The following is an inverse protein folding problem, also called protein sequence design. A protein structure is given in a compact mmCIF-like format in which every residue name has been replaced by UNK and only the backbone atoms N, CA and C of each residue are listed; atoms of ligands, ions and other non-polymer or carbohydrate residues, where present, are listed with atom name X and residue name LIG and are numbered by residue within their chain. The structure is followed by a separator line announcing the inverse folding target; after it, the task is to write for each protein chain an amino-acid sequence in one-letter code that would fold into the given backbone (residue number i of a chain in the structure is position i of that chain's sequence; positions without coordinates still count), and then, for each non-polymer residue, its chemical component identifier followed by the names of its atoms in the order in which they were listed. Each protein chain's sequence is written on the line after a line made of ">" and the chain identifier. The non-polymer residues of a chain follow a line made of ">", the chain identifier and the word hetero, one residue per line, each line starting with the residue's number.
data_IF_020305832097
#
_entry.id   IF_020305832097
#
_cell.length_a   1.000
_cell.length_b   1.000
_cell.length_c   1.000
_cell.angle_alpha   90.00
_cell.angle_beta   90.00
_cell.angle_gamma   90.00
#
_symmetry.space_group_name_H-M   'P 1'
#
loop_
_entity.id
_entity.type
_entity.pdbx_description
1 polymer ?
#
# COMPACT_ATOMS: atom_id res chain seq x y z
N UNK A 1 -17.42 1.86 12.02
CA UNK A 1 -15.77 2.54 11.82
C UNK A 1 -15.55 1.92 10.05
N UNK A 2 -14.80 2.27 9.20
CA UNK A 2 -14.60 1.66 8.32
C UNK A 2 -13.21 1.49 8.05
N UNK A 3 -12.97 0.15 7.66
CA UNK A 3 -10.94 0.35 6.97
C UNK A 3 -11.06 -0.17 5.55
N UNK A 4 -9.46 0.73 5.20
CA UNK A 4 -9.47 0.47 3.89
C UNK A 4 -8.36 0.73 3.81
N UNK A 5 -7.83 -0.34 2.58
CA UNK A 5 -6.42 -0.82 2.11
C UNK A 5 -6.56 -0.41 0.98
N UNK A 6 -5.29 0.25 0.39
CA UNK A 6 -5.27 1.47 -0.58
C UNK A 6 -4.26 0.66 -1.09
N UNK A 7 -4.05 -0.40 -2.45
CA UNK A 7 -3.46 -0.37 -2.71
C UNK A 7 -2.58 -0.22 -3.89
N UNK A 8 -1.65 0.46 -4.28
CA UNK A 8 -1.10 1.25 -5.26
C UNK A 8 -0.82 0.12 -6.73
N UNK A 9 -0.76 1.15 -7.99
CA UNK A 9 -0.45 0.38 -8.94
C UNK A 9 1.11 0.72 -9.71
N UNK A 10 1.69 -0.19 -10.56
CA UNK A 10 2.58 0.28 -10.79
C UNK A 10 3.59 1.35 -10.72
N UNK A 11 5.00 1.22 -10.53
CA UNK A 11 6.02 2.21 -10.83
C UNK A 11 5.52 2.93 -9.41
N UNK A 12 4.44 2.81 -8.07
CA UNK A 12 4.39 3.71 -7.43
C UNK A 12 4.21 3.14 -5.94
N UNK A 13 4.23 3.55 -4.67
CA UNK A 13 4.49 3.03 -3.47
C UNK A 13 3.25 3.63 -2.81
N UNK A 14 2.74 3.53 -1.62
CA UNK A 14 1.65 3.63 -0.86
C UNK A 14 1.62 5.35 -0.99
N UNK A 15 2.22 6.06 -0.81
CA UNK A 15 2.83 7.33 -0.87
C UNK A 15 1.74 8.04 -2.20
N UNK A 16 1.41 7.16 -3.42
CA UNK A 16 0.17 8.17 -4.07
C UNK A 16 -0.99 8.42 -3.66
N UNK A 17 -1.01 7.66 -2.22
CA UNK A 17 -2.57 7.97 -2.59
C UNK A 17 -3.07 9.08 -0.59
N UNK A 18 -1.82 9.43 -0.74
CA UNK A 18 -1.42 10.48 1.01
C UNK A 18 -2.76 11.42 0.80
N UNK A 19 -3.19 12.31 -0.50
CA UNK A 19 -4.55 13.10 -0.49
C UNK A 19 -5.57 12.13 -0.17
N UNK A 20 -5.64 11.26 -0.60
CA UNK A 20 -7.11 10.54 -0.50
C UNK A 20 -6.82 9.83 1.14
N UNK A 21 -6.17 9.17 1.67
CA UNK A 21 -5.84 8.80 2.82
C UNK A 21 -6.52 9.48 3.87
N UNK A 22 -5.57 10.72 3.49
CA UNK A 22 -5.53 12.25 4.72
C UNK A 22 -7.33 12.45 4.80
N UNK A 23 -8.28 12.36 3.40
CA UNK A 23 -9.89 12.76 3.77
C UNK A 23 -10.44 11.68 4.70
N UNK A 24 -9.97 10.25 3.87
CA UNK A 24 -10.58 9.45 4.25
C UNK A 24 -10.40 9.04 5.89
N UNK A 25 -9.20 9.13 6.76
CA UNK A 25 -8.68 9.27 8.05
C UNK A 25 -9.70 10.50 8.67
N UNK A 26 -9.95 11.52 8.28
CA UNK A 26 -10.28 12.79 8.67
C UNK A 26 -11.81 12.46 8.66
N UNK A 27 -12.17 11.19 8.41
CA UNK A 27 -13.36 10.76 8.20
C UNK A 27 -13.97 9.73 8.98
N UNK A 28 -13.07 10.00 10.32
CA UNK A 28 -12.84 8.47 11.01
C UNK A 28 -12.82 7.11 10.55
N UNK A 29 -12.41 6.75 9.29
CA UNK A 29 -12.21 5.71 9.09
C UNK A 29 -10.39 5.09 9.49
N UNK A 30 -10.19 3.89 9.64
CA UNK A 30 -9.01 3.90 9.46
C UNK A 30 -8.23 3.42 8.33
N UNK A 31 -7.20 3.66 7.74
CA UNK A 31 -6.26 3.74 6.50
C UNK A 31 -4.91 3.05 6.15
N UNK A 32 -4.64 1.98 5.62
CA UNK A 32 -3.43 1.45 5.34
C UNK A 32 -3.44 1.45 3.81
N UNK A 33 -1.59 2.08 3.92
CA UNK A 33 -1.43 2.41 2.16
C UNK A 33 0.27 1.75 2.22
N UNK A 34 -0.49 0.36 2.34
CA UNK A 34 1.09 -0.35 2.35
C UNK A 34 1.99 -0.31 0.89
N UNK A 35 3.35 -0.24 0.98
CA UNK A 35 4.41 -0.49 -0.67
C UNK A 35 3.93 -2.10 -0.61
N UNK A 36 3.97 -2.33 -1.90
CA UNK A 36 4.18 -3.99 -2.29
C UNK A 36 5.63 -4.37 -1.91
N UNK A 37 6.15 -5.71 -1.88
CA UNK A 37 7.56 -5.58 -2.31
C UNK A 37 8.08 -5.70 -3.65
N UNK A 38 9.06 -4.74 -2.85
CA UNK A 38 9.77 -4.21 -4.13
C UNK A 38 9.71 -3.12 -5.29
N UNK A 39 8.91 -2.13 -4.40
CA UNK A 39 7.85 -0.81 -5.13
C UNK A 39 8.10 0.25 -3.83
N UNK A 40 7.64 1.22 -4.25
CA UNK A 40 8.17 2.70 -3.43
C UNK A 40 9.19 2.53 -2.63
N UNK A 41 8.97 2.56 -1.09
CA UNK A 41 9.89 2.59 -0.19
C UNK A 41 10.90 0.90 0.12
N UNK A 42 10.04 -0.10 -0.26
CA UNK A 42 10.62 -1.50 -0.48
C UNK A 42 11.53 -1.88 -0.67
N UNK A 43 12.50 -2.06 -0.29
CA UNK A 43 13.46 -3.08 -1.34
C UNK A 43 14.22 -4.14 -1.36
N UNK A 44 12.73 -5.42 -1.39
CA UNK A 44 12.91 -6.54 -1.67
C UNK A 44 13.58 -6.35 -3.29
N UNK A 45 14.51 -7.66 -3.38
CA UNK A 45 15.40 -7.25 -4.71
C UNK A 45 14.11 -8.20 -5.71
N UNK A 46 13.93 -7.37 -7.08
CA UNK A 46 13.02 -8.29 -8.32
C UNK A 46 13.27 -9.98 -8.16
N UNK A 47 14.07 -10.37 -8.13
CA UNK A 47 14.63 -11.80 -8.03
C UNK A 47 13.66 -12.51 -6.77
N UNK A 48 13.58 -11.66 -5.42
CA UNK A 48 12.90 -12.21 -4.55
C UNK A 48 11.33 -12.03 -4.83
N UNK A 49 10.77 -10.79 -5.21
CA UNK A 49 9.35 -10.62 -5.40
C UNK A 49 8.74 -11.51 -6.37
N UNK A 50 7.34 -11.79 -5.26
CA UNK A 50 6.24 -13.02 -6.03
C UNK A 50 4.57 -12.24 -5.52
N UNK A 51 3.91 -12.85 -6.63
CA UNK A 51 2.43 -12.48 -6.51
C UNK A 51 2.27 -12.71 -4.80
N UNK A 52 2.46 -14.14 -4.43
CA UNK A 52 2.59 -14.60 -2.73
C UNK A 52 3.04 -13.30 -1.94
N UNK A 53 4.11 -12.67 -1.80
CA UNK A 53 4.42 -11.53 -1.12
C UNK A 53 3.63 -10.56 -1.21
N UNK A 54 3.18 -9.53 -2.43
CA UNK A 54 2.26 -9.09 -2.50
C UNK A 54 0.93 -8.91 -2.12
N UNK A 55 0.22 -10.56 -2.07
CA UNK A 55 -0.60 -11.08 -1.37
C UNK A 55 -0.11 -10.69 0.55
N UNK A 56 0.63 -10.91 1.05
CA UNK A 56 1.33 -10.93 2.18
C UNK A 56 1.68 -9.56 2.77
N UNK A 57 1.63 -8.49 2.07
CA UNK A 57 2.10 -7.08 2.18
C UNK A 57 0.55 -6.15 2.26
N UNK A 58 -0.13 -6.88 1.95
CA UNK A 58 -1.99 -6.13 2.14
C UNK A 58 -2.56 -6.97 3.01
N UNK A 59 -2.30 -7.94 3.53
CA UNK A 59 -3.20 -9.01 5.17
C UNK A 59 -3.22 -8.13 6.09
#
# INVERSE_FOLDING_TARGET
>A
MATFVLVHGGFHGGWCWGPLAARLRARGAAVRTPDLSGMGADRTPPSDVSFSSWVADIA
#
